data_IF_559122579471
#
_entry.id   IF_559122579471
#
_cell.length_a   1.000
_cell.length_b   1.000
_cell.length_c   1.000
_cell.angle_alpha   90.00
_cell.angle_beta   90.00
_cell.angle_gamma   90.00
#
_symmetry.space_group_name_H-M   'P 1'
#
loop_
_entity.id
_entity.type
_entity.pdbx_description
1 polymer ?
#
# COMPACT_ATOMS: atom_id res chain seq x y z
N UNK A 1 -9.73 -0.18 9.99
CA UNK A 1 -8.92 -0.28 8.87
C UNK A 1 -9.87 0.65 7.53
N UNK A 2 -9.06 1.19 7.38
CA UNK A 2 -9.70 2.02 5.93
C UNK A 2 -9.97 1.16 4.81
N UNK A 3 -9.43 0.27 4.36
CA UNK A 3 -9.41 -0.66 3.31
C UNK A 3 -10.27 -1.23 3.45
N UNK A 4 -11.08 -1.41 4.37
CA UNK A 4 -12.18 -2.56 4.22
C UNK A 4 -13.28 -1.61 4.39
N UNK A 5 -13.29 -0.77 5.10
CA UNK A 5 -14.54 -0.05 5.61
C UNK A 5 -14.69 1.16 4.15
N UNK A 6 -14.02 1.77 3.99
CA UNK A 6 -13.96 2.77 2.50
C UNK A 6 -14.07 1.83 1.51
N UNK A 7 -12.85 0.53 1.17
CA UNK A 7 -13.19 -0.17 -0.21
C UNK A 7 -14.56 -0.68 -0.51
N UNK A 8 -15.57 -0.62 0.96
CA UNK A 8 -16.95 -1.32 0.61
C UNK A 8 -17.75 -0.86 -0.34
N UNK A 9 -17.83 0.83 -0.11
CA UNK A 9 -18.49 1.97 -0.69
C UNK A 9 -18.00 2.07 -1.82
N UNK A 10 -16.33 2.07 -2.22
CA UNK A 10 -16.12 2.41 -3.57
C UNK A 10 -16.52 1.13 -4.10
N UNK A 11 -16.62 0.32 -3.98
CA UNK A 11 -16.92 -1.31 -4.67
C UNK A 11 -17.97 -0.67 -5.08
N UNK A 12 -18.97 -0.82 -4.42
CA UNK A 12 -20.84 -0.96 -4.64
C UNK A 12 -20.64 0.90 -5.88
N UNK A 13 -20.15 1.75 -5.63
CA UNK A 13 -20.12 2.65 -6.43
C UNK A 13 -19.19 2.42 -8.04
N UNK A 14 -18.32 1.48 -8.00
CA UNK A 14 -17.94 1.18 -9.38
C UNK A 14 -18.39 0.29 -9.69
N UNK A 15 -19.14 -0.82 -9.58
CA UNK A 15 -20.18 -1.76 -10.06
C UNK A 15 -21.25 -1.61 -10.14
N UNK A 16 -21.96 -0.28 -9.35
CA UNK A 16 -23.51 0.76 -9.51
C UNK A 16 -22.86 1.36 -10.94
N UNK A 17 -21.68 1.42 -11.21
CA UNK A 17 -21.64 2.74 -12.51
C UNK A 17 -21.54 1.74 -13.19
N UNK A 18 -20.94 0.25 -13.58
CA UNK A 18 -20.87 -0.34 -14.62
C UNK A 18 -22.25 -1.38 -14.88
N UNK A 19 -23.77 -0.96 -13.94
CA UNK A 19 -24.42 -1.90 -13.98
C UNK A 19 -25.64 -0.68 -14.32
N UNK A 20 -25.02 0.62 -14.64
CA UNK A 20 -25.97 1.84 -15.06
C UNK A 20 -27.62 2.02 -14.04
N UNK A 21 -27.02 2.06 -12.29
CA UNK A 21 -27.75 2.29 -11.44
C UNK A 21 -27.99 3.94 -11.60
N UNK A 22 -29.18 4.04 -11.38
CA UNK A 22 -29.95 5.64 -10.95
C UNK A 22 -29.24 6.40 -9.79
N UNK A 23 -29.89 7.28 -9.78
CA UNK A 23 -29.21 8.03 -8.17
C UNK A 23 -29.88 7.56 -7.11
N UNK A 24 -31.20 7.12 -7.37
CA UNK A 24 -32.01 6.49 -6.41
C UNK A 24 -31.26 5.23 -5.91
N UNK A 25 -31.48 4.58 -6.78
CA UNK A 25 -30.45 2.76 -6.81
C UNK A 25 -28.95 3.28 -6.63
N UNK A 26 -28.62 4.05 -6.85
CA UNK A 26 -26.84 3.97 -5.90
C UNK A 26 -26.96 4.72 -4.56
N UNK A 27 -27.63 5.17 -4.22
CA UNK A 27 -28.03 6.04 -2.43
C UNK A 27 -28.43 4.60 -2.42
N UNK A 28 -29.43 3.53 -2.80
CA UNK A 28 -29.50 2.75 -1.79
C UNK A 28 -28.41 1.16 -1.96
N UNK A 29 -27.61 1.23 -2.90
CA UNK A 29 -26.46 0.41 -2.67
C UNK A 29 -24.58 0.95 -1.84
N UNK A 30 -24.81 2.74 -1.84
CA UNK A 30 -24.56 2.93 -0.55
C UNK A 30 -24.52 2.73 0.77
N UNK A 31 -26.11 2.67 0.98
CA UNK A 31 -27.14 2.24 2.70
C UNK A 31 -26.50 1.06 2.50
N UNK A 32 -26.86 -0.33 1.58
CA UNK A 32 -26.35 -1.46 1.68
C UNK A 32 -24.97 -1.66 2.24
N UNK A 33 -24.17 -1.06 1.62
CA UNK A 33 -22.45 -1.31 1.65
C UNK A 33 -21.97 -0.60 2.80
N UNK A 34 -22.54 0.61 3.21
CA UNK A 34 -21.76 1.34 4.55
C UNK A 34 -22.37 0.48 5.48
N UNK A 35 -23.86 -0.20 5.94
CA UNK A 35 -24.33 -1.07 6.98
C UNK A 35 -22.78 -2.47 7.34
N UNK A 36 -22.33 -2.54 6.04
CA UNK A 36 -21.49 -3.96 6.17
C UNK A 36 -20.19 -3.52 6.24
N UNK A 37 -19.75 -2.27 5.95
CA UNK A 37 -18.53 -1.64 6.30
C UNK A 37 -17.40 -1.96 7.17
N UNK A 38 -16.68 -2.61 7.11
CA UNK A 38 -15.91 -3.18 8.70
C UNK A 38 -14.33 -3.24 8.68
N UNK A 39 -13.67 -3.68 9.59
CA UNK A 39 -12.14 -4.01 9.16
C UNK A 39 -11.57 -3.45 10.86
N UNK A 40 -11.15 -4.33 11.08
CA UNK A 40 -10.51 -4.24 12.82
C UNK A 40 -8.79 -4.10 12.37
N UNK A 41 -7.95 -3.72 13.09
CA UNK A 41 -6.28 -3.44 12.97
C UNK A 41 -5.75 -4.79 13.44
N UNK A 42 -6.76 -5.40 14.31
CA UNK A 42 -5.93 -5.88 15.52
C UNK A 42 -5.14 -7.48 15.19
N UNK A 43 -5.01 -7.41 13.51
CA UNK A 43 -4.32 -8.00 12.84
C UNK A 43 -2.65 -7.83 12.65
N UNK A 44 -2.17 -6.29 13.38
CA UNK A 44 -0.81 -6.50 13.02
C UNK A 44 -0.23 -6.82 14.04
N UNK A 45 -1.11 -7.02 15.31
CA UNK A 45 -0.49 -7.89 16.54
C UNK A 45 0.44 -9.47 16.27
N UNK A 46 -0.49 -9.68 15.36
CA UNK A 46 -0.52 -11.42 15.51
C UNK A 46 -0.06 -11.41 13.98
N UNK A 47 0.18 -10.73 13.01
CA UNK A 47 0.70 -10.56 11.48
C UNK A 47 -0.66 -11.56 11.19
N UNK A 48 -1.95 -11.77 11.36
CA UNK A 48 -2.97 -12.35 10.63
C UNK A 48 -3.47 -11.94 9.27
N UNK A 49 -3.76 -13.26 8.81
CA UNK A 49 -4.19 -13.64 6.99
C UNK A 49 -5.92 -11.97 7.18
N UNK A 50 -6.23 -11.92 8.36
CA UNK A 50 -7.59 -11.73 8.28
C UNK A 50 -7.55 -9.68 7.51
N UNK A 51 -6.24 -9.68 7.54
CA UNK A 51 -5.58 -8.12 6.64
C UNK A 51 -6.13 -8.05 5.16
N UNK A 52 -6.12 -9.38 4.72
CA UNK A 52 -6.21 -9.70 2.96
C UNK A 52 -7.94 -10.20 3.28
N UNK A 53 -8.48 -11.01 4.01
CA UNK A 53 -9.97 -10.88 4.51
C UNK A 53 -10.69 -9.89 4.15
N UNK A 54 -10.11 -8.35 4.47
CA UNK A 54 -10.33 -6.92 4.25
C UNK A 54 -10.95 -6.70 3.05
N UNK A 55 -9.86 -6.35 2.12
CA UNK A 55 -9.97 -6.71 0.44
C UNK A 55 -11.19 -7.32 0.25
N UNK A 56 -10.88 -8.43 0.28
CA UNK A 56 -11.86 -9.18 -0.19
C UNK A 56 -13.36 -9.39 0.10
N UNK A 57 -13.66 -9.08 1.75
CA UNK A 57 -15.17 -8.78 1.49
C UNK A 57 -15.62 -7.77 1.45
N UNK A 58 -14.64 -6.31 1.63
CA UNK A 58 -15.20 -4.90 0.78
C UNK A 58 -15.80 -5.13 -0.69
N UNK A 59 -14.66 -5.67 -1.39
CA UNK A 59 -15.14 -6.11 -2.92
C UNK A 59 -16.73 -6.94 -3.23
N UNK A 60 -16.56 -8.03 -2.47
CA UNK A 60 -17.87 -8.49 -2.24
C UNK A 60 -19.01 -8.28 -1.88
N UNK A 61 -18.74 -7.27 -0.89
CA UNK A 61 -20.22 -6.45 -0.16
C UNK A 61 -21.01 -5.66 -1.08
N UNK A 62 -19.67 -4.79 -1.33
CA UNK A 62 -19.60 -3.76 -2.26
C UNK A 62 -20.58 -4.08 -3.79
N UNK A 63 -19.62 -5.26 -4.39
CA UNK A 63 -20.65 -5.96 -5.64
C UNK A 63 -21.89 -6.14 -5.06
N UNK A 64 -22.42 -7.01 -3.95
CA UNK A 64 -23.73 -7.92 -3.63
C UNK A 64 -24.61 -6.33 -3.34
N UNK A 65 -23.96 -5.72 -2.67
CA UNK A 65 -24.62 -3.95 -2.68
C UNK A 65 -25.23 -3.75 -3.73
N UNK A 66 -24.92 -2.91 -4.74
CA UNK A 66 -25.03 -2.30 -5.86
C UNK A 66 -26.09 -3.22 -7.12
N UNK A 67 -25.80 -5.02 -6.90
CA UNK A 67 -26.62 -6.01 -7.25
C UNK A 67 -28.45 -5.71 -6.55
N UNK A 68 -27.79 -5.62 -5.13
CA UNK A 68 -29.30 -5.90 -4.41
C UNK A 68 -30.22 -4.68 -4.91
N UNK A 69 -29.42 -3.47 -4.97
CA UNK A 69 -30.38 -2.02 -5.15
C UNK A 69 -30.55 -2.16 -6.66
N UNK A 70 -29.98 -2.75 -7.88
CA UNK A 70 -30.85 -2.69 -8.96
C UNK A 70 -31.88 -3.71 -8.75
N UNK A 71 -31.82 -4.37 -7.91
CA UNK A 71 -33.16 -5.60 -7.81
C UNK A 71 -34.36 -4.70 -6.98
N UNK A 72 -34.25 -3.31 -6.67
CA UNK A 72 -35.20 -2.84 -5.67
C UNK A 72 -34.94 -2.95 -4.08
N UNK A 73 -33.86 -3.78 -3.62
CA UNK A 73 -33.61 -3.69 -2.57
C UNK A 73 -33.09 -2.32 -1.70
N UNK A 74 -33.67 -1.83 -0.66
CA UNK A 74 -33.76 -0.17 -0.09
C UNK A 74 -32.34 -0.71 0.95
N UNK A 75 -31.38 0.32 0.84
CA UNK A 75 -30.41 0.47 1.47
C UNK A 75 -30.65 1.66 2.44
N UNK A 76 -30.20 2.06 3.76
CA UNK A 76 -29.93 2.97 4.74
C UNK A 76 -30.08 4.66 3.55
N UNK A 77 -30.99 5.55 3.61
CA UNK A 77 -30.89 6.41 2.49
C UNK A 77 -29.62 7.58 3.28
N UNK A 78 -29.51 7.70 4.58
CA UNK A 78 -28.85 8.41 5.55
C UNK A 78 -27.47 7.96 5.94
N UNK A 79 -27.00 7.02 5.20
CA UNK A 79 -25.74 5.64 5.87
C UNK A 79 -24.34 6.54 5.97
N UNK A 80 -24.20 7.52 5.50
CA UNK A 80 -22.94 8.96 5.49
C UNK A 80 -22.95 9.35 6.57
N UNK A 81 -24.17 10.63 6.79
CA UNK A 81 -24.14 11.46 7.76
C UNK A 81 -24.85 11.14 9.01
N UNK A 82 -25.86 9.93 9.11
CA UNK A 82 -27.61 10.18 9.47
C UNK A 82 -27.02 9.55 11.06
N UNK A 83 -27.65 9.62 12.07
CA UNK A 83 -27.26 10.26 13.37
C UNK A 83 -26.83 8.29 13.71
N UNK A 84 -27.16 7.50 13.36
CA UNK A 84 -26.73 5.77 13.57
C UNK A 84 -26.02 5.43 12.17
N UNK A 85 -25.30 6.39 11.48
CA UNK A 85 -24.59 6.18 9.99
C UNK A 85 -22.68 5.89 10.22
N UNK A 86 -22.20 5.84 9.35
CA UNK A 86 -20.85 5.53 9.25
C UNK A 86 -20.07 6.88 10.14
N UNK A 87 -20.28 7.84 9.75
CA UNK A 87 -19.42 9.58 10.45
C UNK A 87 -19.74 9.23 12.09
N UNK A 88 -21.38 8.86 12.47
CA UNK A 88 -21.19 9.13 14.12
C UNK A 88 -20.25 7.29 14.37
N UNK A 89 -20.70 6.47 13.79
CA UNK A 89 -19.81 5.06 13.85
C UNK A 89 -18.85 4.79 14.40
N UNK A 90 -17.78 5.93 13.37
CA UNK A 90 -16.64 5.74 12.96
C UNK A 90 -15.44 6.46 13.14
N UNK A 91 -16.59 7.50 13.15
CA UNK A 91 -15.21 9.36 12.91
C UNK A 91 -15.80 10.26 14.43
N UNK A 92 -14.36 10.86 14.64
CA UNK A 92 -14.90 11.74 15.49
C UNK A 92 -15.10 13.17 15.16
N UNK A 93 -14.40 13.39 13.99
CA UNK A 93 -13.96 14.32 13.12
C UNK A 93 -14.76 14.54 11.22
N UNK A 94 -15.60 13.70 11.29
CA UNK A 94 -16.24 13.48 10.02
C UNK A 94 -16.61 14.92 9.64
N UNK A 95 -16.46 14.96 8.21
CA UNK A 95 -16.61 16.23 7.55
C UNK A 95 -17.39 15.74 5.83
N UNK A 96 -18.67 15.99 6.00
CA UNK A 96 -19.77 15.39 4.98
C UNK A 96 -19.23 15.99 3.41
N UNK A 97 -18.19 17.28 3.44
CA UNK A 97 -17.79 18.01 2.05
C UNK A 97 -17.18 17.53 1.77
N UNK A 98 -15.91 16.70 2.23
CA UNK A 98 -15.21 16.21 1.91
C UNK A 98 -15.73 14.49 0.77
N UNK A 99 -16.78 14.26 1.03
CA UNK A 99 -17.29 13.28 0.18
C UNK A 99 -17.59 13.58 -1.11
N UNK A 100 -17.38 15.03 -1.66
CA UNK A 100 -17.87 15.47 -2.77
C UNK A 100 -16.86 16.59 -3.23
N UNK A 101 -15.74 16.88 -1.89
CA UNK A 101 -14.79 17.85 -3.04
C UNK A 101 -14.40 17.47 -4.00
N UNK A 102 -13.88 18.25 -4.87
CA UNK A 102 -13.53 17.77 -6.18
C UNK A 102 -14.37 16.97 -7.50
N UNK A 103 -15.21 16.40 -6.99
CA UNK A 103 -16.10 15.30 -7.65
C UNK A 103 -16.14 15.96 -8.80
N UNK A 104 -15.66 15.43 -10.30
CA UNK A 104 -15.91 15.39 -11.57
C UNK A 104 -14.40 15.83 -12.03
N UNK A 105 -13.62 17.01 -10.98
CA UNK A 105 -12.30 17.62 -11.80
C UNK A 105 -10.87 16.73 -10.96
N UNK A 106 -11.34 16.24 -9.89
CA UNK A 106 -10.53 15.58 -9.53
C UNK A 106 -10.22 14.16 -9.29
N UNK A 107 -9.20 13.37 -9.70
CA UNK A 107 -9.74 11.80 -9.95
C UNK A 107 -8.19 11.70 -9.11
N UNK A 108 -8.64 10.60 -7.71
CA UNK A 108 -8.11 10.52 -6.75
C UNK A 108 -7.15 9.11 -7.22
N UNK A 109 -7.63 8.24 -8.20
CA UNK A 109 -6.65 6.98 -8.38
C UNK A 109 -5.35 7.67 -9.32
N UNK A 110 -5.28 8.79 -9.67
CA UNK A 110 -3.84 9.52 -9.87
C UNK A 110 -3.18 9.75 -8.80
N UNK A 111 -3.82 10.06 -7.67
CA UNK A 111 -3.24 10.53 -6.79
C UNK A 111 -2.57 9.18 -6.01
N UNK A 112 -2.77 7.88 -6.63
CA UNK A 112 -2.26 6.80 -5.55
C UNK A 112 -0.77 6.43 -6.28
N UNK A 113 0.27 5.99 -4.78
CA UNK A 113 1.06 5.59 -4.97
C UNK A 113 1.45 3.96 -5.14
N UNK A 114 2.10 3.88 -5.94
CA UNK A 114 2.69 2.36 -6.66
C UNK A 114 3.62 2.07 -5.31
N UNK A 115 3.57 0.94 -4.98
CA UNK A 115 4.99 0.37 -3.85
C UNK A 115 6.42 -0.05 -4.18
N UNK A 116 7.24 0.57 -4.16
CA UNK A 116 8.29 0.13 -4.84
C UNK A 116 8.48 -1.32 -4.11
N UNK A 117 8.74 -1.29 -2.96
CA UNK A 117 8.97 -2.17 -1.75
C UNK A 117 7.88 -2.82 -1.78
N UNK A 118 8.15 -4.79 -1.27
CA UNK A 118 7.08 -5.11 -1.17
C UNK A 118 6.66 -5.87 0.49
N UNK A 119 6.88 -3.91 1.01
CA UNK A 119 6.73 -3.50 2.68
C UNK A 119 5.48 -2.96 3.33
N UNK A 120 5.46 -3.01 4.06
CA UNK A 120 4.53 -2.17 5.35
C UNK A 120 5.28 -0.26 4.50
N UNK A 121 4.20 0.60 4.12
CA UNK A 121 4.30 1.94 3.38
C UNK A 121 5.08 2.64 4.02
N UNK A 122 5.06 2.63 5.28
CA UNK A 122 5.81 2.94 6.57
C UNK A 122 7.41 3.39 6.77
N UNK A 123 7.88 1.79 6.02
CA UNK A 123 9.17 1.69 5.37
C UNK A 123 9.68 2.26 4.27
N UNK A 124 9.08 2.71 3.56
CA UNK A 124 9.35 2.88 1.81
C UNK A 124 10.14 4.24 2.00
N UNK A 125 9.96 5.39 2.71
CA UNK A 125 10.36 6.75 2.64
C UNK A 125 12.16 6.52 3.35
N UNK A 126 12.15 6.03 4.31
CA UNK A 126 13.53 5.65 5.27
C UNK A 126 14.46 4.69 4.04
N UNK A 127 13.59 3.35 3.76
CA UNK A 127 14.60 2.71 2.51
C UNK A 127 15.06 3.72 1.66
N UNK A 128 14.26 4.83 0.94
CA UNK A 128 14.86 5.25 -0.34
C UNK A 128 15.65 6.70 0.07
N UNK A 129 15.38 7.21 1.11
CA UNK A 129 16.85 7.60 2.02
C UNK A 129 17.84 7.26 2.25
N UNK A 130 17.92 6.01 2.70
CA UNK A 130 19.02 5.23 2.68
C UNK A 130 20.07 4.93 1.43
N UNK A 131 18.96 4.08 0.41
CA UNK A 131 19.69 4.34 -0.95
C UNK A 131 19.88 5.43 -1.38
N UNK A 132 19.50 6.52 -1.12
CA UNK A 132 20.36 8.11 -1.91
C UNK A 132 21.72 8.04 -1.05
N UNK A 133 21.87 7.91 0.13
CA UNK A 133 23.18 8.38 1.01
C UNK A 133 23.85 7.40 0.34
N UNK A 134 23.69 5.86 0.22
CA UNK A 134 24.89 4.47 -0.24
C UNK A 134 25.06 4.92 -1.45
N UNK A 135 24.25 5.49 -2.27
CA UNK A 135 24.25 5.77 -3.71
C UNK A 135 25.45 7.23 -4.08
N UNK A 136 25.28 8.13 -3.20
CA UNK A 136 25.62 9.15 -3.30
C UNK A 136 27.43 9.33 -3.05
N UNK A 137 27.76 8.39 -1.68
CA UNK A 137 29.01 8.30 -1.13
C UNK A 137 29.26 7.17 -1.50
N UNK A 138 28.68 6.17 -2.26
CA UNK A 138 29.12 4.85 -2.94
C UNK A 138 29.83 3.71 -1.56
N UNK A 139 28.83 3.71 -0.76
CA UNK A 139 28.61 2.76 0.91
C UNK A 139 28.27 1.08 0.42
N UNK A 140 28.80 0.40 0.65
CA UNK A 140 28.29 -1.19 0.83
C UNK A 140 27.84 -1.26 2.03
N UNK A 141 26.83 -2.11 2.71
CA UNK A 141 26.31 -2.43 3.46
C UNK A 141 27.08 -2.58 4.56
N UNK A 142 28.31 -3.36 4.59
CA UNK A 142 29.24 -3.61 5.22
C UNK A 142 30.15 -2.45 6.14
N UNK A 143 29.95 -0.87 4.99
CA UNK A 143 30.48 0.79 5.24
C UNK A 143 29.38 0.82 6.70
N UNK A 144 28.21 0.90 6.90
CA UNK A 144 27.27 1.31 7.77
C UNK A 144 27.47 0.64 9.25
N UNK A 145 27.68 1.73 10.16
CA UNK A 145 28.09 0.89 11.44
C UNK A 145 26.59 1.27 12.29
N UNK A 146 26.09 2.06 11.91
CA UNK A 146 24.48 2.42 12.20
C UNK A 146 23.54 3.38 11.25
N UNK A 147 22.63 3.26 11.81
CA UNK A 147 21.07 4.05 10.78
C UNK A 147 20.09 4.20 11.64
N UNK A 148 19.98 5.55 11.89
CA UNK A 148 18.75 5.95 12.47
C UNK A 148 17.28 6.65 11.70
N UNK A 149 16.56 5.87 11.70
CA UNK A 149 15.46 6.47 10.78
C UNK A 149 14.38 7.53 11.45
N UNK A 150 14.42 8.44 10.66
CA UNK A 150 13.52 9.47 11.64
C UNK A 150 12.14 9.84 11.44
N UNK A 151 11.10 9.16 11.53
CA UNK A 151 9.72 8.69 11.33
C UNK A 151 8.68 9.50 12.03
N UNK A 152 7.29 9.61 11.44
CA UNK A 152 6.22 10.09 11.86
C UNK A 152 5.66 8.59 13.34
N UNK A 153 4.59 8.90 14.00
CA UNK A 153 4.57 8.26 15.00
C UNK A 153 3.81 7.29 14.47
N UNK A 154 3.21 7.25 13.79
CA UNK A 154 2.47 6.16 12.89
C UNK A 154 3.31 4.97 12.47
N UNK A 155 4.52 5.42 12.20
CA UNK A 155 5.59 4.08 11.60
C UNK A 155 6.08 3.63 13.17
N UNK A 156 6.05 4.28 14.35
CA UNK A 156 6.40 3.93 15.39
C UNK A 156 5.78 2.70 15.86
N UNK A 157 3.94 2.81 15.66
CA UNK A 157 3.26 2.32 16.13
C UNK A 157 3.18 1.10 15.61
N UNK A 158 2.94 1.16 13.90
CA UNK A 158 2.63 0.25 12.86
C UNK A 158 4.12 -1.21 12.93
N UNK A 159 5.40 -0.79 13.17
CA UNK A 159 6.72 -1.13 13.18
C UNK A 159 7.13 -1.57 13.91
N UNK A 160 6.95 -0.59 15.31
CA UNK A 160 7.89 -1.14 16.30
C UNK A 160 7.72 -2.15 17.20
N UNK A 161 6.20 -2.71 17.26
CA UNK A 161 5.91 -4.05 17.82
C UNK A 161 7.18 -5.03 16.55
N UNK A 162 7.93 -5.41 15.95
CA UNK A 162 8.26 -6.17 14.85
C UNK A 162 9.57 -5.84 14.94
N UNK A 163 10.39 -6.13 15.93
CA UNK A 163 12.23 -5.55 15.92
C UNK A 163 13.07 -6.99 15.20
N UNK A 164 12.32 -7.80 15.66
CA UNK A 164 13.33 -9.32 15.38
C UNK A 164 12.38 -9.78 14.09
N UNK A 165 12.41 -10.16 13.19
CA UNK A 165 10.91 -10.62 13.00
C UNK A 165 11.06 -12.34 12.38
N UNK A 166 10.52 -13.14 13.01
CA UNK A 166 10.31 -14.42 12.84
C UNK A 166 9.73 -14.71 11.28
N UNK A 167 8.96 -14.52 10.76
CA UNK A 167 8.38 -14.89 9.35
C UNK A 167 8.72 -14.06 8.29
N UNK A 168 8.63 -13.90 7.27
CA UNK A 168 8.46 -13.42 5.93
C UNK A 168 7.52 -12.26 6.30
N UNK A 169 5.96 -12.62 7.02
CA UNK A 169 4.97 -11.37 6.84
C UNK A 169 5.78 -10.45 7.97
N UNK A 170 6.53 -10.71 9.06
CA UNK A 170 6.76 -10.25 9.88
C UNK A 170 8.10 -9.16 9.32
N UNK A 171 9.16 -9.53 8.28
CA UNK A 171 10.14 -8.98 8.05
C UNK A 171 9.75 -7.99 7.42
N UNK A 172 8.13 -8.04 6.07
CA UNK A 172 7.66 -7.00 5.86
C UNK A 172 7.12 -5.51 6.52
N UNK A 173 7.31 -5.51 8.01
CA UNK A 173 7.46 -4.61 8.96
C UNK A 173 8.46 -4.24 9.71
N UNK A 174 9.55 -4.95 9.61
CA UNK A 174 10.31 -4.79 10.35
C UNK A 174 11.31 -3.67 9.82
N UNK A 175 11.55 -1.84 10.13
CA UNK A 175 12.31 -1.25 9.56
C UNK A 175 13.67 -1.89 9.06
N UNK A 176 13.90 -2.32 10.01
CA UNK A 176 15.61 -2.48 10.23
C UNK A 176 15.87 -3.91 8.57
N UNK A 177 14.91 -5.15 8.80
CA UNK A 177 15.13 -5.66 7.66
C UNK A 177 14.90 -5.59 6.47
N UNK A 178 13.33 -4.44 6.15
CA UNK A 178 13.42 -4.03 5.27
C UNK A 178 14.76 -2.98 4.28
N UNK A 179 15.50 -2.13 5.68
CA UNK A 179 16.21 -1.27 5.15
C UNK A 179 18.05 -2.21 4.73
N UNK A 180 17.56 -3.75 5.51
CA UNK A 180 18.77 -4.44 5.18
C UNK A 180 18.98 -4.96 4.06
N UNK A 181 17.75 -5.51 2.95
CA UNK A 181 17.31 -5.55 1.95
C UNK A 181 17.58 -4.89 0.53
N UNK A 182 17.10 -3.32 1.33
CA UNK A 182 17.31 -2.85 0.38
C UNK A 182 19.02 -1.98 0.30
N UNK A 183 19.32 -1.71 1.40
CA UNK A 183 20.79 -2.10 1.15
C UNK A 183 21.86 -2.59 0.16
N UNK A 184 21.15 -4.58 0.28
CA UNK A 184 21.84 -4.99 -0.32
C UNK A 184 21.34 -4.80 -2.28
N UNK A 185 20.45 -5.05 -2.05
CA UNK A 185 19.45 -5.23 -3.55
C UNK A 185 19.40 -4.24 -4.10
N UNK A 186 19.42 -2.84 -3.55
CA UNK A 186 19.01 -1.78 -3.62
C UNK A 186 17.44 -1.71 -4.13
N UNK A 187 16.70 -2.49 -3.32
CA UNK A 187 14.91 -2.59 -3.27
C UNK A 187 14.88 -4.27 -2.41
N UNK A 188 13.60 -4.09 -1.70
CA UNK A 188 12.68 -5.28 -1.20
C UNK A 188 11.99 -5.60 -2.01
N UNK A 189 11.63 -6.95 -2.49
CA UNK A 189 11.03 -7.38 -3.64
C UNK A 189 10.77 -8.77 -2.61
N UNK A 190 9.57 -9.54 -3.52
CA UNK A 190 9.15 -10.67 -2.95
C UNK A 190 10.14 -11.81 -2.61
N UNK A 191 11.29 -12.23 -3.68
CA UNK A 191 11.92 -12.97 -3.64
C UNK A 191 12.95 -12.65 -3.16
N UNK A 192 13.57 -11.21 -2.45
CA UNK A 192 14.64 -11.08 -1.49
C UNK A 192 13.81 -11.16 0.25
N UNK A 193 12.55 -11.29 0.06
CA UNK A 193 12.49 -11.17 1.42
C UNK A 193 12.04 -12.84 1.41
N UNK A 194 11.77 -13.73 0.65
CA UNK A 194 11.79 -15.11 1.27
C UNK A 194 13.06 -15.70 1.01
N UNK A 195 14.26 -15.15 0.26
CA UNK A 195 15.64 -15.94 0.09
C UNK A 195 16.40 -15.74 1.48
N UNK A 196 16.42 -14.10 1.70
CA UNK A 196 17.46 -13.28 2.28
C UNK A 196 16.55 -12.33 3.58
N UNK A 197 15.79 -12.26 4.28
CA UNK A 197 15.15 -11.65 5.24
C UNK A 197 15.99 -12.05 6.27
N UNK A 198 16.72 -13.60 6.28
CA UNK A 198 17.69 -13.95 7.57
C UNK A 198 18.39 -14.27 7.12
N UNK A 199 19.20 -13.50 5.97
CA UNK A 199 20.94 -13.69 5.67
C UNK A 199 21.38 -13.10 6.77
N UNK A 200 22.53 -13.15 7.05
CA UNK A 200 23.40 -12.43 7.77
C UNK A 200 23.82 -11.27 7.49
N UNK A 201 23.92 -10.67 6.23
CA UNK A 201 24.04 -9.44 5.79
C UNK A 201 22.33 -8.68 6.58
N UNK A 202 21.54 -9.32 6.36
CA UNK A 202 20.43 -8.50 6.60
C UNK A 202 20.47 -8.59 7.41
N UNK A 203 20.79 -9.23 8.96
CA UNK A 203 20.24 -9.07 9.70
C UNK A 203 21.11 -8.36 10.83
N UNK A 204 22.38 -8.21 9.96
CA UNK A 204 23.55 -6.96 10.91
C UNK A 204 23.36 -6.32 10.09
N UNK A 205 22.65 -5.45 9.36
CA UNK A 205 22.45 -4.03 8.88
C UNK A 205 20.69 -3.48 10.29
N UNK A 206 19.39 -4.68 9.89
CA UNK A 206 18.64 -4.93 10.79
C UNK A 206 18.90 -4.43 12.16
N UNK A 207 20.08 -4.82 13.10
CA UNK A 207 20.76 -4.92 14.49
C UNK A 207 20.77 -3.75 14.17
N UNK A 208 21.37 -2.67 13.07
CA UNK A 208 22.06 -1.26 13.47
C UNK A 208 21.21 -0.38 13.52
N UNK A 209 19.59 -0.92 13.19
CA UNK A 209 18.57 0.28 12.68
C UNK A 209 17.94 0.36 13.35
N UNK A 210 17.69 1.76 14.45
CA UNK A 210 16.30 2.28 14.87
C UNK A 210 15.40 3.29 14.55
N UNK A 211 14.48 3.65 14.79
CA UNK A 211 13.41 4.72 14.45
C UNK A 211 13.53 5.82 15.43
N UNK A 212 13.53 7.07 15.34
CA UNK A 212 13.35 8.29 15.86
C UNK A 212 12.20 9.19 15.69
N UNK A 213 11.26 9.42 16.37
CA UNK A 213 10.00 10.51 15.90
C UNK A 213 11.10 11.82 15.60
N UNK A 214 10.38 12.28 14.53
CA UNK A 214 10.85 13.93 14.23
C UNK A 214 9.76 14.66 14.06
N UNK A 215 10.14 15.76 14.51
CA UNK A 215 8.70 16.84 14.54
C UNK A 215 8.74 17.07 12.95
N UNK A 216 9.57 17.30 12.23
CA UNK A 216 9.31 17.73 10.52
C UNK A 216 8.29 16.70 9.90
N UNK A 217 8.74 15.59 10.12
CA UNK A 217 8.43 14.48 8.97
C UNK A 217 7.22 14.03 9.98
N UNK A 218 6.74 14.51 11.34
CA UNK A 218 5.29 13.66 12.23
C UNK A 218 4.16 14.81 11.28
N UNK A 219 4.99 16.09 11.87
CA UNK A 219 3.62 16.95 11.77
C UNK A 219 3.86 17.17 9.24
N UNK A 220 4.38 16.71 9.03
CA UNK A 220 3.72 16.27 7.74
C UNK A 220 3.32 15.43 7.30
N UNK A 221 2.99 14.23 7.96
CA UNK A 221 2.11 13.02 7.83
C UNK A 221 0.73 13.19 7.92
N UNK A 222 -0.20 13.17 7.45
CA UNK A 222 0.06 11.64 5.66
C UNK A 222 -0.40 12.63 4.56
N UNK A 223 -0.09 13.91 4.55
CA UNK A 223 -0.47 14.53 3.24
C UNK A 223 1.35 14.35 2.51
N UNK A 224 2.20 14.24 3.37
CA UNK A 224 3.82 13.93 2.57
C UNK A 224 4.59 13.04 3.69
N UNK A 225 4.67 11.73 2.99
CA UNK A 225 5.55 11.01 3.54
C UNK A 225 7.02 11.05 3.28
N UNK A 226 7.93 12.06 3.86
CA UNK A 226 8.79 12.35 3.91
C UNK A 226 10.03 11.44 4.40
N UNK A 227 11.05 11.03 4.08
CA UNK A 227 12.28 10.45 4.34
C UNK A 227 13.30 10.79 4.79
N UNK A 228 13.91 10.57 5.73
CA UNK A 228 14.98 11.12 6.75
C UNK A 228 15.95 9.75 7.36
N UNK A 229 16.72 10.10 6.91
CA UNK A 229 17.85 8.91 7.78
C UNK A 229 19.15 9.66 7.93
N UNK A 230 19.92 9.35 9.42
CA UNK A 230 21.20 9.26 9.72
C UNK A 230 22.22 8.55 9.48
N UNK A 231 23.02 8.25 8.77
CA UNK A 231 24.09 6.87 9.10
C UNK A 231 25.23 7.09 9.24
N UNK A 232 25.79 6.54 10.46
CA UNK A 232 26.98 6.42 10.53
C UNK A 232 27.70 5.33 10.22
N UNK A 233 28.73 6.12 9.32
CA UNK A 233 29.87 4.93 8.43
C UNK A 233 30.93 3.92 9.83
N UNK A 234 31.46 2.95 9.40
CA UNK A 234 32.50 2.27 9.96
C UNK A 234 34.02 2.90 10.44
N UNK A 235 34.06 4.23 9.23
CA UNK A 235 35.39 4.72 9.22
C UNK A 235 34.77 5.89 9.96
N UNK A 236 33.79 6.23 10.48
CA UNK A 236 33.45 7.63 11.46
C UNK A 236 33.07 8.73 11.44
N UNK A 237 32.17 8.71 9.58
CA UNK A 237 31.48 9.45 9.18
C UNK A 237 30.34 9.58 9.56
N UNK A 238 29.47 11.05 9.67
CA UNK A 238 28.02 10.68 9.69
C UNK A 238 27.30 12.23 8.54
N UNK A 239 26.33 10.78 8.21
CA UNK A 239 25.93 11.15 6.47
C UNK A 239 24.46 11.50 6.81
N UNK A 240 23.75 12.30 6.05
CA UNK A 240 22.39 12.30 6.66
C UNK A 240 21.79 12.31 5.02
N UNK A 241 20.54 12.19 4.89
CA UNK A 241 19.64 11.27 3.70
C UNK A 241 18.54 11.81 3.87
N UNK A 242 17.38 12.44 2.64
CA UNK A 242 16.49 12.72 2.63
C UNK A 242 15.50 12.70 1.33
N UNK A 243 14.53 12.19 1.49
CA UNK A 243 13.91 11.99 0.26
C UNK A 243 12.02 12.67 0.40
N UNK A 244 11.71 13.68 -0.07
CA UNK A 244 10.40 14.31 0.02
C UNK A 244 9.44 13.83 -0.83
N UNK A 245 9.60 12.94 -1.83
CA UNK A 245 9.00 11.76 -2.43
C UNK A 245 9.55 10.69 -2.87
N UNK A 246 9.21 9.66 -1.67
CA UNK A 246 9.60 8.40 -2.10
C UNK A 246 8.75 7.69 -3.48
N UNK A 247 10.01 7.03 -3.91
CA UNK A 247 9.50 6.19 -4.78
C UNK A 247 8.21 5.24 -5.25
N UNK A 248 7.51 5.54 -5.92
CA UNK A 248 6.52 5.34 -6.29
C UNK A 248 5.21 6.23 -5.72
N UNK A 249 5.24 7.17 -5.43
CA UNK A 249 4.37 8.33 -5.37
C UNK A 249 4.20 9.37 -6.07
N UNK A 250 2.77 9.80 -6.58
CA UNK A 250 2.50 10.62 -7.79
C UNK A 250 3.68 11.26 -8.03
N UNK A 251 4.18 12.59 -7.60
CA UNK A 251 5.61 12.80 -7.95
C UNK A 251 6.47 12.33 -8.12
N UNK A 252 6.94 11.12 -7.93
CA UNK A 252 8.20 10.10 -8.21
C UNK A 252 7.45 8.79 -8.29
N UNK A 253 6.46 8.57 -9.45
CA UNK A 253 6.13 7.29 -9.68
C UNK A 253 6.37 6.02 -10.22
N UNK A 254 6.37 5.18 -10.74
CA UNK A 254 6.93 4.17 -11.57
C UNK A 254 6.63 4.44 -12.72
N UNK A 255 7.92 4.30 -13.65
CA UNK A 255 8.04 4.23 -15.09
C UNK A 255 7.17 3.36 -15.43
N UNK A 256 6.89 2.96 -16.88
CA UNK A 256 6.03 2.37 -17.49
C UNK A 256 6.95 0.85 -17.55
N UNK A 257 7.86 1.10 -17.59
CA UNK A 257 9.27 -0.14 -17.71
C UNK A 257 8.91 -0.47 -16.11
N UNK A 258 9.03 0.00 -15.33
CA UNK A 258 9.34 -0.23 -14.08
C UNK A 258 7.89 -0.69 -13.66
N UNK A 259 7.06 -0.50 -14.23
CA UNK A 259 5.90 -1.28 -13.79
C UNK A 259 5.67 -2.41 -14.43
N UNK A 260 6.24 -2.65 -15.63
CA UNK A 260 6.69 -3.89 -16.40
C UNK A 260 7.58 -4.39 -15.69
N UNK A 261 8.87 -4.34 -15.26
CA UNK A 261 9.73 -5.41 -14.80
C UNK A 261 8.97 -5.73 -13.39
N UNK A 262 8.22 -4.91 -12.70
CA UNK A 262 7.73 -5.48 -11.15
C UNK A 262 6.43 -6.47 -12.13
N UNK A 263 5.58 -6.37 -12.60
CA UNK A 263 4.49 -7.26 -12.80
C UNK A 263 5.04 -8.56 -13.15
N UNK A 264 6.03 -8.38 -14.07
CA UNK A 264 6.98 -9.82 -14.33
C UNK A 264 7.64 -10.36 -13.38
N UNK A 265 8.19 -9.80 -12.44
CA UNK A 265 8.85 -10.19 -11.53
C UNK A 265 7.46 -10.79 -10.82
N UNK A 266 6.52 -10.02 -10.39
CA UNK A 266 5.85 -10.96 -9.37
C UNK A 266 4.67 -12.14 -9.95
N UNK A 267 4.95 -12.00 -11.40
CA UNK A 267 4.27 -13.40 -12.19
C UNK A 267 5.29 -14.37 -11.83
N UNK A 268 6.20 -14.20 -12.28
CA UNK A 268 7.34 -15.48 -11.99
C UNK A 268 7.25 -15.65 -10.58
N UNK A 269 7.31 -14.62 -9.55
CA UNK A 269 7.58 -15.23 -8.46
C UNK A 269 6.31 -16.34 -7.82
N UNK A 270 5.29 -16.22 -8.25
CA UNK A 270 4.02 -16.94 -7.64
C UNK A 270 3.71 -18.05 -8.64
N UNK A 271 4.47 -18.01 -9.59
CA UNK A 271 4.09 -18.77 -10.55
C UNK A 271 3.14 -19.18 -11.57
N UNK A 272 2.48 -18.12 -11.44
CA UNK A 272 1.24 -17.66 -11.87
C UNK A 272 1.03 -17.37 -13.64
N UNK A 273 1.93 -17.16 -14.33
CA UNK A 273 1.99 -17.23 -15.95
C UNK A 273 3.44 -17.03 -16.12
N UNK A 274 3.82 -17.91 -17.24
CA UNK A 274 5.64 -17.79 -18.00
C UNK A 274 5.51 -16.40 -18.15
N UNK A 275 6.62 -16.08 -18.28
CA UNK A 275 7.24 -14.37 -18.97
C UNK A 275 6.77 -13.94 -20.31
N UNK A 276 6.28 -14.96 -20.74
CA UNK A 276 5.98 -14.85 -22.61
C UNK A 276 4.14 -14.55 -22.30
N UNK A 277 4.13 -15.10 -21.30
CA UNK A 277 2.34 -14.58 -20.85
C UNK A 277 1.71 -13.04 -20.15
N UNK A 278 3.11 -13.44 -19.19
CA UNK A 278 2.65 -12.08 -18.41
C UNK A 278 3.51 -10.82 -20.07
N UNK A 279 4.12 -10.77 -20.30
CA UNK A 279 4.70 -9.93 -21.37
C UNK A 279 3.27 -9.61 -21.84
N UNK A 280 2.60 -10.45 -22.57
CA UNK A 280 1.67 -10.12 -23.69
C UNK A 280 0.36 -9.57 -23.11
N UNK A 281 0.24 -10.02 -21.62
CA UNK A 281 -1.05 -9.38 -21.02
C UNK A 281 -0.59 -7.82 -20.73
N UNK A 282 0.68 -7.43 -19.85
CA UNK A 282 0.94 -6.49 -19.66
C UNK A 282 0.89 -5.34 -20.83
N UNK A 283 1.28 -6.18 -21.90
CA UNK A 283 1.06 -5.09 -23.68
C UNK A 283 -0.52 -5.29 -23.91
N UNK A 284 -1.45 -5.73 -23.55
CA UNK A 284 -2.23 -5.54 -23.80
C UNK A 284 -3.05 -4.53 -22.86
N UNK A 285 -2.69 -4.84 -21.20
CA UNK A 285 -2.91 -3.84 -20.34
C UNK A 285 -2.86 -2.14 -20.73
N UNK A 286 -1.71 -2.13 -21.24
CA UNK A 286 -1.49 -0.74 -21.52
C UNK A 286 -2.23 0.24 -22.98
N UNK A 287 -3.35 -0.62 -23.28
CA UNK A 287 -4.19 -0.15 -23.77
C UNK A 287 -5.27 -0.33 -23.32
N UNK A 288 -5.66 -0.52 -22.03
CA UNK A 288 -6.60 -0.56 -20.91
C UNK A 288 -7.76 0.72 -21.28
N UNK A 289 -7.28 1.91 -21.70
CA UNK A 289 -8.39 2.87 -21.80
C UNK A 289 -9.49 2.80 -23.54
N UNK A 290 -8.78 1.83 -23.91
CA UNK A 290 -9.62 1.95 -25.22
C UNK A 290 -10.60 0.71 -25.39
N UNK A 291 -10.68 0.23 -24.32
CA UNK A 291 -11.36 -1.04 -24.19
C UNK A 291 -12.98 -0.86 -23.83
N UNK A 292 -13.84 -1.53 -24.84
CA UNK A 292 -15.38 -1.49 -24.08
C UNK A 292 -15.95 -1.91 -23.49
N UNK A 293 -14.78 -3.44 -23.14
CA UNK A 293 -15.09 -5.11 -22.00
C UNK A 293 -13.68 -5.33 -22.22
N UNK A 294 -13.50 -4.89 -20.25
CA UNK A 294 -12.20 -6.47 -19.95
C UNK A 294 -11.88 -7.26 -20.57
N UNK A 295 -10.92 -7.56 -21.56
CA UNK A 295 -10.81 -8.51 -22.02
C UNK A 295 -9.82 -9.63 -21.35
N UNK A 296 -9.91 -11.53 -21.55
CA UNK A 296 -8.90 -12.02 -20.52
C UNK A 296 -7.87 -11.56 -21.21
N UNK A 297 -7.13 -11.72 -19.89
CA UNK A 297 -5.55 -11.32 -20.19
C UNK A 297 -4.48 -12.78 -20.06
N UNK A 298 -5.04 -13.64 -19.46
CA UNK A 298 -4.15 -14.68 -19.47
C UNK A 298 -4.90 -15.83 -19.89
N UNK A 299 -4.62 -16.63 -20.69
CA UNK A 299 -5.68 -17.88 -20.81
C UNK A 299 -5.73 -18.85 -20.19
N UNK A 300 -7.07 -18.83 -20.23
CA UNK A 300 -7.52 -20.14 -18.84
C UNK A 300 -6.50 -21.27 -18.80
N UNK A 301 -5.57 -21.51 -18.29
CA UNK A 301 -4.98 -22.66 -18.16
C UNK A 301 -5.85 -23.99 -17.99
N UNK A 302 -5.81 -25.26 -19.26
CA UNK A 302 -6.71 -26.00 -18.65
C UNK A 302 -6.11 -26.68 -17.04
N UNK A 303 -7.43 -27.33 -16.79
CA UNK A 303 -7.41 -27.76 -15.60
C UNK A 303 -6.68 -29.32 -15.32
#
# INVERSE_FOLDING_TARGET
HTTGTAGTLAAAAAVGQLLGLNAAQMLHAFGSAGTQSAGLWEFLRTAADSKQLHTAHAAGAGLMAAYLAQDGFTGAADIFTGPQGMAAGMSSDADAAKLTDGLGTRWATAETSFKWHASCRHTHPAADALLAVMREHGLKPDDIAQVVTHVHQGAIDVLGPVVQPTTVHQSKFSMGTVLGLVAQYGHAGLGEFDRDYLSSATQMLRDRVRMELDPEVDGAYPQRWIGKVTVTTTDGRTLQGRVDEPKGDPGNTLTREELTAKALRLAAHSGGASAAEMQRAVDVLWQAATWKRTPWLLQERPA
#
